data_IF_078551535769
#
_entry.id   IF_078551535769
#
_cell.length_a   1.000
_cell.length_b   1.000
_cell.length_c   1.000
_cell.angle_alpha   90.00
_cell.angle_beta   90.00
_cell.angle_gamma   90.00
#
_symmetry.space_group_name_H-M   'P 1'
#
loop_
_entity.id
_entity.type
_entity.pdbx_description
1 polymer ?
#
# COMPACT_ATOMS: atom_id res chain seq x y z
N UNK A 1 -14.87 -11.92 -2.77
CA UNK A 1 -14.73 -10.68 -2.50
C UNK A 1 -16.18 -9.82 -2.61
N UNK A 2 -15.99 -9.77 -4.32
CA UNK A 2 -17.52 -8.76 -4.60
C UNK A 2 -18.60 -8.64 -3.61
N UNK A 3 -19.04 -10.59 -3.86
CA UNK A 3 -19.99 -10.70 -2.67
C UNK A 3 -20.04 -10.40 -1.38
N UNK A 4 -19.02 -10.72 -0.93
CA UNK A 4 -19.16 -9.84 0.42
C UNK A 4 -19.09 -8.82 0.79
N UNK A 5 -18.26 -7.53 -0.38
CA UNK A 5 -18.54 -6.40 -0.08
C UNK A 5 -20.40 -6.00 -0.65
N UNK A 6 -20.72 -6.66 -1.03
CA UNK A 6 -22.73 -6.84 -1.21
C UNK A 6 -23.66 -6.87 0.38
N UNK A 7 -22.65 -8.14 0.47
CA UNK A 7 -23.20 -8.25 1.59
C UNK A 7 -23.07 -7.61 3.19
N UNK A 8 -21.73 -7.27 3.61
CA UNK A 8 -20.89 -6.35 4.45
C UNK A 8 -21.79 -5.13 4.20
N UNK A 9 -22.03 -4.24 2.86
CA UNK A 9 -23.19 -3.24 2.75
C UNK A 9 -24.43 -3.25 3.16
N UNK A 10 -25.38 -4.23 2.90
CA UNK A 10 -26.14 -4.64 3.33
C UNK A 10 -26.17 -4.85 4.71
N UNK A 11 -25.36 -5.69 5.71
CA UNK A 11 -25.09 -5.78 6.86
C UNK A 11 -25.01 -4.34 7.64
N UNK A 12 -24.35 -3.34 6.82
CA UNK A 12 -24.53 -1.83 7.31
C UNK A 12 -25.77 -1.52 8.02
N UNK A 13 -26.35 -1.95 6.86
CA UNK A 13 -27.95 -1.04 6.51
C UNK A 13 -29.07 -1.77 7.59
N UNK A 14 -28.88 -3.14 7.62
CA UNK A 14 -30.19 -3.88 8.62
C UNK A 14 -29.58 -4.39 9.82
N UNK A 15 -28.38 -3.91 10.06
CA UNK A 15 -27.61 -4.47 11.68
C UNK A 15 -26.81 -3.51 11.94
N UNK A 16 -27.99 -3.35 13.08
CA UNK A 16 -27.78 -2.24 14.12
C UNK A 16 -26.56 -2.38 15.15
N UNK A 17 -25.76 -3.53 15.46
CA UNK A 17 -24.99 -4.14 16.26
C UNK A 17 -23.79 -3.20 16.69
N UNK A 18 -23.38 -2.62 17.65
CA UNK A 18 -21.69 -1.80 17.32
C UNK A 18 -21.06 -3.11 18.20
N UNK A 19 -19.72 -2.70 17.63
CA UNK A 19 -18.67 -3.56 17.96
C UNK A 19 -17.41 -2.60 18.21
N UNK A 20 -16.36 -2.20 19.22
CA UNK A 20 -15.38 -1.55 19.64
C UNK A 20 -15.77 -0.19 18.86
N UNK A 21 -16.92 0.39 19.13
CA UNK A 21 -17.47 1.90 18.43
C UNK A 21 -18.11 2.04 17.27
N UNK A 22 -17.62 1.20 16.60
CA UNK A 22 -18.24 0.99 15.39
C UNK A 22 -19.15 0.19 14.81
N UNK A 23 -19.97 0.52 13.74
CA UNK A 23 -20.98 -0.50 13.13
C UNK A 23 -20.31 -1.62 12.98
N UNK A 24 -20.85 -2.71 13.26
CA UNK A 24 -20.52 -4.30 13.48
C UNK A 24 -19.63 -4.89 11.99
N UNK A 25 -20.64 -4.18 10.95
CA UNK A 25 -20.42 -4.27 9.72
C UNK A 25 -19.15 -3.79 8.66
N UNK A 26 -19.14 -2.53 9.71
CA UNK A 26 -18.22 -1.79 8.70
C UNK A 26 -16.54 -2.47 8.55
N UNK A 27 -15.55 -3.29 9.32
CA UNK A 27 -14.60 -3.66 8.93
C UNK A 27 -15.12 -4.87 8.43
N UNK A 28 -16.19 -5.85 7.87
CA UNK A 28 -15.99 -6.33 6.91
C UNK A 28 -15.78 -5.84 5.62
N UNK A 29 -16.81 -4.76 5.66
CA UNK A 29 -17.19 -3.98 4.45
C UNK A 29 -15.65 -3.62 3.59
N UNK A 30 -14.94 -2.68 4.48
CA UNK A 30 -13.62 -2.22 4.40
C UNK A 30 -12.59 -3.10 3.79
N UNK A 31 -12.68 -4.24 4.43
CA UNK A 31 -11.49 -5.51 4.39
C UNK A 31 -12.11 -5.94 2.36
N UNK A 32 -13.13 -6.18 2.78
CA UNK A 32 -13.74 -6.73 1.57
C UNK A 32 -13.32 -5.73 0.00
N UNK A 33 -14.24 -4.77 0.61
CA UNK A 33 -13.54 -3.43 -0.71
C UNK A 33 -12.04 -3.39 -1.05
N UNK A 34 -11.57 -3.46 -0.17
CA UNK A 34 -9.46 -3.64 -0.12
C UNK A 34 -9.62 -4.62 -0.61
N UNK A 35 -10.00 -5.87 -0.44
CA UNK A 35 -9.24 -6.94 -1.27
C UNK A 35 -9.44 -6.92 -2.94
N UNK A 36 -10.65 -6.74 -3.20
CA UNK A 36 -11.03 -6.73 -4.65
C UNK A 36 -9.91 -5.66 -5.11
N UNK A 37 -9.73 -4.22 -4.65
CA UNK A 37 -8.81 -3.59 -5.58
C UNK A 37 -7.62 -3.89 -5.16
N UNK A 38 -7.00 -4.82 -4.14
CA UNK A 38 -6.13 -5.18 -4.27
C UNK A 38 -5.67 -6.37 -4.99
N UNK A 39 -6.78 -7.18 -4.97
CA UNK A 39 -6.89 -8.46 -5.87
C UNK A 39 -6.62 -8.07 -7.47
N UNK A 40 -7.30 -7.19 -7.95
CA UNK A 40 -7.10 -6.70 -9.33
C UNK A 40 -6.43 -5.76 -10.06
N UNK A 41 -5.51 -5.05 -8.15
CA UNK A 41 -4.00 -4.28 -9.29
C UNK A 41 -2.88 -5.60 -9.16
N UNK A 42 -2.92 -6.57 -8.49
CA UNK A 42 -1.94 -7.58 -8.48
C UNK A 42 -2.17 -8.46 -9.51
N UNK A 43 -3.76 -8.77 -9.97
CA UNK A 43 -3.66 -9.40 -10.90
C UNK A 43 -3.84 -8.78 -12.45
N UNK A 44 -3.56 -7.70 -12.71
CA UNK A 44 -3.33 -7.02 -13.37
C UNK A 44 -1.45 -6.92 -13.77
N UNK A 45 -0.69 -7.06 -12.46
CA UNK A 45 0.95 -6.51 -12.60
C UNK A 45 0.99 -8.07 -12.86
N UNK A 46 0.49 -8.77 -12.96
CA UNK A 46 0.99 -10.69 -13.01
C UNK A 46 0.77 -10.11 -14.63
N UNK A 47 -0.16 -9.90 -15.26
CA UNK A 47 0.23 -10.04 -16.62
C UNK A 47 1.44 -9.36 -17.25
N UNK A 48 2.27 -8.59 -16.34
CA UNK A 48 3.57 -8.23 -16.84
C UNK A 48 4.85 -8.89 -16.93
N UNK A 49 4.48 -10.46 -16.05
CA UNK A 49 5.53 -11.13 -15.51
C UNK A 49 5.31 -12.05 -16.83
N UNK A 50 6.55 -12.11 -17.51
CA UNK A 50 7.11 -13.29 -18.54
C UNK A 50 7.49 -14.47 -18.14
N UNK A 51 9.19 -14.19 -17.47
CA UNK A 51 9.43 -15.26 -16.50
C UNK A 51 8.52 -15.25 -15.35
N UNK A 52 8.63 -16.67 -15.02
CA UNK A 52 8.05 -17.81 -13.38
C UNK A 52 6.92 -17.01 -13.53
N UNK A 53 6.03 -17.11 -14.76
CA UNK A 53 4.50 -16.88 -14.53
C UNK A 53 3.51 -17.89 -13.61
N UNK A 54 4.20 -19.54 -13.83
CA UNK A 54 3.62 -20.18 -12.94
C UNK A 54 3.68 -20.13 -11.77
N UNK A 55 4.70 -19.57 -11.16
CA UNK A 55 5.09 -19.02 -9.65
C UNK A 55 3.76 -17.48 -9.51
N UNK A 56 3.97 -17.01 -10.62
CA UNK A 56 3.53 -15.66 -10.13
C UNK A 56 1.64 -16.34 -9.92
N UNK A 57 1.08 -17.12 -10.68
CA UNK A 57 0.10 -17.34 -11.06
C UNK A 57 -0.27 -18.47 -9.55
N UNK A 58 0.37 -19.05 -8.79
CA UNK A 58 0.74 -19.70 -7.89
C UNK A 58 0.36 -18.49 -6.32
N UNK A 59 1.27 -17.59 -6.44
CA UNK A 59 1.38 -16.75 -5.70
C UNK A 59 0.40 -15.83 -5.61
N UNK A 60 -0.12 -15.38 -6.81
CA UNK A 60 -1.64 -14.79 -7.01
C UNK A 60 -2.83 -15.63 -6.50
N UNK A 61 -3.26 -17.15 -6.84
CA UNK A 61 -3.72 -18.20 -6.13
C UNK A 61 -3.72 -17.85 -4.45
N UNK A 62 -2.56 -18.06 -3.87
CA UNK A 62 -2.56 -18.09 -2.62
C UNK A 62 -3.27 -17.28 -1.87
N UNK A 63 -2.60 -15.39 -2.30
CA UNK A 63 -3.05 -14.57 -2.02
C UNK A 63 -4.65 -14.73 -2.10
N UNK A 64 -5.51 -14.89 -3.04
CA UNK A 64 -6.72 -14.80 -3.17
C UNK A 64 -7.29 -15.55 -2.28
N UNK A 65 -6.60 -17.00 -1.40
CA UNK A 65 -7.48 -18.01 -1.40
C UNK A 65 -7.27 -17.57 0.60
N UNK A 66 -5.96 -17.04 0.73
CA UNK A 66 -5.53 -16.46 1.99
C UNK A 66 -6.63 -15.26 2.81
N UNK A 67 -6.52 -14.45 1.33
CA UNK A 67 -7.79 -13.45 1.63
C UNK A 67 -9.59 -13.62 1.77
N UNK A 68 -9.37 -14.87 1.96
CA UNK A 68 -10.90 -15.83 1.68
C UNK A 68 -11.11 -16.11 2.51
N UNK A 69 -10.18 -16.49 3.27
CA UNK A 69 -9.69 -17.39 4.90
C UNK A 69 -10.21 -16.02 5.49
N UNK A 70 -9.12 -14.93 5.54
CA UNK A 70 -9.67 -13.63 6.09
C UNK A 70 -10.58 -13.09 6.15
N UNK A 71 -11.57 -13.11 5.45
CA UNK A 71 -12.98 -12.49 5.22
C UNK A 71 -14.00 -13.77 6.07
N UNK A 72 -13.61 -15.30 5.78
CA UNK A 72 -14.38 -16.26 6.45
C UNK A 72 -14.43 -16.19 7.91
N UNK A 73 -13.17 -15.89 8.46
CA UNK A 73 -12.86 -15.14 10.36
C UNK A 73 -13.42 -14.49 10.27
N UNK A 74 -13.24 -13.20 9.40
CA UNK A 74 -13.66 -11.95 9.84
C UNK A 74 -15.30 -11.74 9.99
N UNK A 75 -15.98 -12.15 9.23
CA UNK A 75 -17.24 -12.16 9.13
C UNK A 75 -18.04 -13.44 10.01
N UNK A 76 -17.37 -13.99 10.75
CA UNK A 76 -17.60 -15.53 11.28
C UNK A 76 -17.63 -14.31 12.96
N UNK A 77 -16.90 -13.98 13.14
CA UNK A 77 -16.18 -13.21 14.22
C UNK A 77 -17.53 -11.52 14.46
N UNK A 78 -17.81 -11.58 13.38
CA UNK A 78 -18.37 -10.30 13.54
C UNK A 78 -19.80 -11.17 13.47
N UNK A 79 -20.60 -12.05 13.00
CA UNK A 79 -21.92 -12.68 13.18
C UNK A 79 -22.10 -13.16 14.76
N UNK A 80 -20.77 -13.74 15.42
CA UNK A 80 -20.45 -13.67 16.83
C UNK A 80 -20.85 -12.53 18.19
N UNK A 81 -21.14 -11.63 17.06
CA UNK A 81 -20.67 -9.78 17.76
C UNK A 81 -18.88 -9.69 18.59
N UNK A 82 -18.31 -10.68 18.11
CA UNK A 82 -16.87 -10.88 18.50
C UNK A 82 -15.41 -9.84 17.42
N UNK A 83 -14.80 -9.36 18.16
CA UNK A 83 -13.69 -9.49 17.34
C UNK A 83 -12.67 -10.64 16.62
N UNK A 84 -12.36 -9.98 15.44
CA UNK A 84 -11.75 -10.98 15.08
C UNK A 84 -9.98 -10.69 15.15
N UNK A 85 -9.34 -9.46 15.59
CA UNK A 85 -7.86 -8.95 15.83
C UNK A 85 -7.80 -8.78 16.90
N UNK A 86 -6.71 -9.06 17.52
CA UNK A 86 -6.65 -8.96 19.12
C UNK A 86 -7.17 -9.44 20.10
N UNK A 87 -8.10 -10.61 19.27
CA UNK A 87 -8.99 -11.51 20.32
C UNK A 87 -8.55 -12.59 21.52
N UNK A 88 -7.98 -12.24 22.99
CA UNK A 88 -7.63 -13.43 23.43
C UNK A 88 -8.49 -14.24 24.35
N UNK A 89 -9.95 -13.66 24.56
CA UNK A 89 -10.39 -13.57 25.47
C UNK A 89 -11.04 -14.74 25.71
N UNK A 90 -11.39 -16.05 24.50
CA UNK A 90 -11.21 -17.29 24.31
C UNK A 90 -10.64 -18.51 24.02
N UNK A 91 -10.08 -19.89 24.20
CA UNK A 91 -9.61 -20.01 23.43
C UNK A 91 -9.95 -20.43 22.05
N UNK A 92 -11.30 -20.31 21.83
CA UNK A 92 -11.25 -21.03 20.12
C UNK A 92 -11.53 -19.28 19.68
N UNK A 93 -11.21 -17.80 20.20
CA UNK A 93 -10.96 -16.98 19.64
C UNK A 93 -9.47 -16.38 19.71
N UNK A 94 -8.85 -16.83 20.51
CA UNK A 94 -7.45 -16.99 20.77
C UNK A 94 -6.54 -17.85 18.87
N UNK A 95 -7.31 -18.97 18.99
CA UNK A 95 -7.12 -20.13 17.79
C UNK A 95 -7.57 -19.40 16.19
N UNK A 96 -8.73 -18.47 16.31
CA UNK A 96 -9.06 -18.05 15.07
C UNK A 96 -8.31 -16.83 14.83
N UNK A 97 -7.69 -16.03 15.57
CA UNK A 97 -6.48 -14.92 15.72
C UNK A 97 -5.12 -15.68 15.14
N UNK A 98 -5.32 -16.18 15.52
CA UNK A 98 -3.86 -17.14 15.40
C UNK A 98 -3.60 -17.59 14.30
N UNK A 99 -4.87 -18.24 13.60
CA UNK A 99 -4.95 -18.93 12.07
C UNK A 99 -5.48 -17.33 11.18
N UNK A 100 -5.45 -16.15 11.64
CA UNK A 100 -5.75 -15.18 11.17
C UNK A 100 -3.78 -14.51 11.10
N UNK A 101 -3.47 -14.77 12.02
CA UNK A 101 -1.73 -14.26 12.13
C UNK A 101 -1.19 -14.80 11.17
N UNK A 102 -1.31 -16.52 10.30
CA UNK A 102 -0.89 -17.27 10.01
C UNK A 102 -0.86 -17.33 8.74
N UNK A 103 -2.18 -16.65 7.91
CA UNK A 103 -2.89 -16.41 6.91
C UNK A 103 -2.38 -14.50 6.35
N UNK A 104 -1.80 -14.09 7.28
CA UNK A 104 -1.53 -12.52 7.05
C UNK A 104 -0.12 -12.50 6.87
N UNK A 105 0.72 -13.68 7.33
CA UNK A 105 1.81 -14.00 6.94
C UNK A 105 2.47 -14.45 5.62
N UNK A 106 1.22 -15.69 5.43
CA UNK A 106 1.42 -16.21 3.89
C UNK A 106 1.00 -15.38 2.92
N UNK A 107 0.11 -14.25 3.16
CA UNK A 107 -0.62 -13.39 1.78
C UNK A 107 1.25 -11.95 1.89
N UNK A 108 1.12 -11.71 3.33
CA UNK A 108 2.68 -11.27 2.71
C UNK A 108 3.98 -11.59 2.25
N UNK A 109 3.73 -13.07 2.78
CA UNK A 109 4.93 -13.78 1.85
C UNK A 109 4.91 -13.92 0.23
N UNK A 110 3.29 -14.12 -0.01
CA UNK A 110 3.19 -14.72 -1.56
C UNK A 110 3.41 -13.30 -2.28
N UNK A 111 2.59 -12.44 -1.62
CA UNK A 111 3.08 -10.38 -2.23
C UNK A 111 4.41 -10.04 -2.26
N UNK A 112 5.87 -11.06 -1.50
CA UNK A 112 6.80 -10.82 -2.06
C UNK A 112 7.62 -11.44 -2.73
N UNK A 113 6.64 -12.61 -3.04
CA UNK A 113 7.71 -13.16 -4.06
C UNK A 113 6.84 -12.58 -5.06
N UNK A 114 5.20 -12.18 -5.38
CA UNK A 114 4.98 -11.61 -6.49
C UNK A 114 5.94 -10.49 -7.11
N UNK A 115 6.07 -9.06 -6.06
CA UNK A 115 7.12 -8.17 -5.82
C UNK A 115 8.35 -8.76 -6.71
N UNK A 116 9.16 -9.74 -5.93
CA UNK A 116 10.18 -9.75 -6.47
C UNK A 116 10.33 -10.72 -8.25
N UNK A 117 8.93 -11.23 -8.32
CA UNK A 117 8.87 -11.66 -10.21
C UNK A 117 8.89 -10.23 -10.85
N UNK A 118 8.23 -9.23 -10.34
CA UNK A 118 7.72 -7.75 -10.61
C UNK A 118 9.33 -6.99 -10.92
N UNK A 119 10.32 -7.27 -10.05
CA UNK A 119 11.67 -6.34 -9.58
C UNK A 119 11.98 -6.88 -10.97
N UNK A 120 12.25 -8.27 -11.36
CA UNK A 120 13.01 -8.75 -12.31
C UNK A 120 12.30 -9.23 -13.42
N UNK A 121 10.96 -8.09 -13.67
CA UNK A 121 10.50 -8.28 -14.62
C UNK A 121 10.89 -7.52 -16.14
N UNK A 122 10.60 -7.61 -17.05
CA UNK A 122 11.41 -7.11 -18.11
C UNK A 122 9.91 -6.22 -19.11
N UNK A 123 10.16 -5.06 -17.99
CA UNK A 123 9.40 -3.99 -18.19
C UNK A 123 9.36 -2.75 -19.46
N UNK A 124 8.98 -2.95 -20.47
CA UNK A 124 9.84 -2.12 -21.44
C UNK A 124 10.23 -0.57 -21.61
N UNK A 125 9.09 -0.16 -20.35
CA UNK A 125 9.07 1.73 -20.81
C UNK A 125 9.24 1.65 -19.00
N UNK A 126 10.38 2.48 -18.65
CA UNK A 126 10.90 2.47 -17.76
C UNK A 126 10.39 3.33 -16.73
N UNK A 127 9.48 4.51 -16.78
CA UNK A 127 8.28 4.70 -16.16
C UNK A 127 7.49 4.06 -15.23
N UNK A 128 7.18 3.25 -16.43
CA UNK A 128 5.93 2.11 -16.01
C UNK A 128 7.20 1.08 -14.90
N UNK A 129 8.10 0.69 -15.42
CA UNK A 129 9.04 0.05 -14.80
C UNK A 129 9.20 0.10 -13.23
N UNK A 130 9.72 1.74 -12.76
CA UNK A 130 9.78 2.12 -11.47
C UNK A 130 8.68 2.28 -10.89
N UNK A 131 7.44 2.89 -11.55
CA UNK A 131 5.96 3.07 -11.04
C UNK A 131 5.46 1.43 -10.15
N UNK A 132 5.97 0.72 -11.10
CA UNK A 132 5.30 -0.88 -10.45
C UNK A 132 6.45 -1.37 -9.40
N UNK A 133 7.87 -1.09 -9.23
CA UNK A 133 8.02 -1.52 -8.70
C UNK A 133 8.35 -0.86 -6.84
N UNK A 134 7.98 0.46 -7.33
CA UNK A 134 7.92 1.35 -5.81
C UNK A 134 6.65 1.06 -5.63
N UNK A 135 5.84 1.01 -6.25
CA UNK A 135 5.26 0.53 -6.01
C UNK A 135 4.31 -0.23 -5.07
N UNK A 136 4.39 -1.53 -5.43
CA UNK A 136 5.17 -2.70 -4.57
C UNK A 136 5.90 -3.22 -3.66
N UNK A 137 6.71 -2.45 -3.62
CA UNK A 137 7.81 -2.44 -2.82
C UNK A 137 7.25 -1.59 -1.45
N UNK A 138 7.20 -0.25 -1.81
CA UNK A 138 5.86 0.48 -0.42
C UNK A 138 4.79 0.18 0.21
N UNK A 139 4.21 -0.84 -1.13
CA UNK A 139 3.09 -1.69 -0.51
C UNK A 139 3.17 -3.01 0.86
N UNK A 140 4.63 -3.73 0.44
CA UNK A 140 5.00 -4.35 1.11
C UNK A 140 5.39 -3.91 2.49
N UNK A 141 6.03 -2.88 2.29
CA UNK A 141 6.32 -1.74 3.87
C UNK A 141 5.20 -1.68 4.68
N UNK A 142 3.90 -1.13 3.71
CA UNK A 142 2.81 -0.57 4.69
C UNK A 142 1.94 -1.78 4.79
N UNK A 143 1.95 -2.90 4.57
CA UNK A 143 1.68 -4.15 5.02
C UNK A 143 2.27 -4.69 6.00
N UNK A 144 3.67 -4.37 5.90
CA UNK A 144 4.31 -4.76 7.30
C UNK A 144 3.85 -4.59 8.59
N UNK A 145 3.38 -3.16 8.63
CA UNK A 145 3.16 -2.15 9.66
C UNK A 145 1.99 -3.13 10.09
N UNK A 146 1.17 -3.68 10.01
CA UNK A 146 0.53 -4.84 10.27
C UNK A 146 1.03 -5.46 11.34
N UNK A 147 2.43 -6.01 11.12
CA UNK A 147 3.08 -6.93 12.41
C UNK A 147 3.12 -6.21 13.62
N UNK A 148 3.62 -4.74 13.39
CA UNK A 148 3.68 -3.68 14.96
C UNK A 148 2.55 -3.91 15.49
N UNK A 149 1.08 -3.89 15.33
CA UNK A 149 -0.07 -3.71 15.51
C UNK A 149 -0.43 -4.96 16.63
N UNK A 150 0.18 -6.46 16.18
CA UNK A 150 -0.26 -7.62 17.12
C UNK A 150 0.79 -8.00 17.78
N UNK A 151 1.87 -6.68 18.60
CA UNK A 151 2.55 -7.45 19.35
C UNK A 151 2.25 -5.92 20.55
N UNK A 152 2.12 -6.66 21.71
CA UNK A 152 1.98 -6.30 23.20
C UNK A 152 2.04 -4.67 23.06
N UNK A 153 1.68 -3.54 23.25
CA UNK A 153 2.05 -2.14 23.45
C UNK A 153 2.99 -2.21 25.37
N UNK A 154 3.71 -1.21 24.93
CA UNK A 154 4.19 -0.67 26.18
C UNK A 154 3.34 -1.07 27.67
N UNK A 155 2.52 -0.77 27.45
CA UNK A 155 1.47 0.15 28.58
C UNK A 155 1.15 -1.87 28.80
N UNK A 156 0.43 -2.20 27.88
CA UNK A 156 0.22 -3.96 27.88
C UNK A 156 1.45 -4.81 28.66
N UNK A 157 2.31 -4.83 28.27
CA UNK A 157 3.78 -5.53 28.94
C UNK A 157 3.77 -4.82 29.90
N UNK A 158 3.94 -3.22 30.58
CA UNK A 158 4.14 -2.99 31.43
C UNK A 158 2.76 -3.56 32.95
N UNK A 159 1.53 -3.71 32.59
CA UNK A 159 1.18 -3.74 33.02
C UNK A 159 1.25 -5.73 33.78
N UNK A 160 1.78 -6.48 33.18
CA UNK A 160 2.01 -7.76 33.33
C UNK A 160 1.37 -8.94 33.22
N UNK A 161 0.23 -8.64 32.77
CA UNK A 161 -1.30 -9.89 33.15
C UNK A 161 -1.84 -10.28 31.36
N UNK A 162 -0.16 -10.13 30.58
CA UNK A 162 -0.52 -10.65 29.09
C UNK A 162 -1.21 -11.64 29.36
N UNK A 163 -1.27 -12.97 30.18
CA UNK A 163 -1.17 -14.34 30.46
C UNK A 163 -2.95 -14.33 30.25
N UNK A 164 -3.42 -13.54 30.81
CA UNK A 164 -4.87 -13.04 30.91
C UNK A 164 -5.92 -11.86 30.75
N UNK A 165 -5.01 -10.93 29.52
CA UNK A 165 -5.76 -10.00 28.74
C UNK A 165 -6.24 -10.49 27.74
N UNK A 166 -7.71 -10.29 27.64
CA UNK A 166 -8.63 -10.53 26.61
C UNK A 166 -8.17 -9.61 25.25
N UNK A 167 -7.07 -8.74 25.13
CA UNK A 167 -6.81 -8.27 24.00
C UNK A 167 -5.57 -7.81 24.39
N UNK A 168 -4.70 -8.18 22.81
CA UNK A 168 -3.39 -8.03 23.04
C UNK A 168 -2.56 -7.83 21.58
N UNK A 169 -1.82 -6.40 21.58
CA UNK A 169 -1.28 -5.73 20.26
C UNK A 169 -2.89 -4.39 20.54
N UNK A 170 -2.62 -3.71 19.29
CA UNK A 170 -3.48 -2.06 19.30
C UNK A 170 -2.66 -1.96 18.07
N UNK A 171 -3.59 -0.76 17.17
CA UNK A 171 -3.49 -0.54 16.33
C UNK A 171 -3.21 1.56 16.87
N UNK A 172 -3.75 1.99 18.14
CA UNK A 172 -3.24 3.29 18.30
C UNK A 172 -1.96 3.36 19.28
N UNK A 173 -1.57 4.43 19.02
CA UNK A 173 -0.62 4.51 19.98
C UNK A 173 -0.27 6.04 21.03
N UNK A 174 -0.12 5.78 22.23
CA UNK A 174 -0.04 6.57 23.43
C UNK A 174 -1.45 7.33 23.91
N UNK A 175 -2.84 6.22 23.22
CA UNK A 175 -3.96 6.03 23.39
C UNK A 175 -4.51 4.40 23.35
N UNK A 176 -5.54 4.31 24.58
CA UNK A 176 -6.37 3.05 24.01
C UNK A 176 -6.91 2.88 22.84
N UNK A 177 -6.93 1.71 22.18
CA UNK A 177 -7.94 1.27 21.14
C UNK A 177 -9.64 1.53 21.21
N UNK A 178 -10.38 1.83 20.78
CA UNK A 178 -11.93 1.87 20.69
C UNK A 178 -12.08 3.58 21.11
N UNK A 179 -11.67 4.27 21.21
CA UNK A 179 -11.83 6.03 21.64
C UNK A 179 -12.37 6.84 20.26
N UNK A 180 -12.40 8.06 21.01
CA UNK A 180 -12.78 8.69 19.72
C UNK A 180 -12.02 8.64 18.03
N UNK A 181 -12.58 8.62 17.38
CA UNK A 181 -11.90 8.11 15.77
C UNK A 181 -12.70 8.87 14.79
N UNK A 182 -11.79 9.30 13.77
CA UNK A 182 -12.62 9.64 12.26
C UNK A 182 -13.53 9.12 11.67
N UNK A 183 -14.49 10.26 11.31
CA UNK A 183 -15.39 9.41 10.53
C UNK A 183 -14.99 8.57 9.25
N UNK A 184 -15.73 7.21 8.61
CA UNK A 184 -15.07 6.60 7.85
C UNK A 184 -13.81 5.30 7.87
N UNK A 185 -12.75 6.37 7.86
CA UNK A 185 -11.50 5.48 8.41
C UNK A 185 -11.48 4.72 10.06
N UNK A 186 -12.01 5.28 10.71
CA UNK A 186 -11.98 4.85 12.19
C UNK A 186 -10.71 5.39 12.80
N UNK A 187 -9.79 5.83 12.07
CA UNK A 187 -8.61 5.95 12.73
C UNK A 187 -8.80 7.35 13.64
N UNK A 188 -7.67 7.31 15.07
CA UNK A 188 -7.42 7.65 16.19
C UNK A 188 -7.48 9.16 15.78
N UNK A 189 -8.53 10.04 16.80
CA UNK A 189 -8.27 11.60 16.56
C UNK A 189 -7.67 11.86 17.76
N UNK A 190 -7.48 11.48 18.89
CA UNK A 190 -6.76 11.26 20.17
C UNK A 190 -5.46 11.25 20.59
N UNK A 191 -4.99 10.38 19.52
CA UNK A 191 -3.55 9.94 20.00
C UNK A 191 -3.02 9.29 18.04
N UNK A 192 -1.52 8.62 18.24
CA UNK A 192 -1.14 8.12 17.20
C UNK A 192 -1.99 6.49 16.34
N UNK A 193 -1.64 6.66 15.24
CA UNK A 193 -2.28 5.48 14.70
C UNK A 193 -1.80 4.76 13.37
N UNK A 194 -1.05 3.56 13.62
CA UNK A 194 -0.46 2.84 13.09
C UNK A 194 -1.24 2.38 11.67
N UNK A 195 -2.60 2.18 11.80
CA UNK A 195 -3.09 2.20 10.55
C UNK A 195 -3.23 2.97 9.26
N UNK A 196 -2.85 4.35 9.57
CA UNK A 196 -2.59 5.26 8.88
C UNK A 196 -1.20 5.03 7.61
N UNK A 197 0.00 4.96 8.60
CA UNK A 197 1.15 4.29 7.50
C UNK A 197 1.21 3.20 6.94
N UNK A 198 0.23 2.39 6.95
CA UNK A 198 -0.20 0.87 7.31
C UNK A 198 -1.29 0.86 5.76
N UNK A 199 -2.49 1.66 6.07
CA UNK A 199 -2.90 1.93 5.04
C UNK A 199 -2.24 2.84 3.25
N UNK A 200 -1.67 4.34 3.99
CA UNK A 200 -1.12 4.85 2.62
C UNK A 200 -0.02 4.39 2.33
N UNK A 201 1.15 3.17 3.00
CA UNK A 201 1.69 2.40 2.06
C UNK A 201 1.14 1.20 1.35
N UNK A 202 0.20 0.61 2.03
CA UNK A 202 -0.31 -0.41 0.93
C UNK A 202 -0.95 0.18 -0.19
N UNK A 203 -1.11 1.23 -0.04
CA UNK A 203 -2.27 2.21 -1.49
C UNK A 203 -1.08 2.38 -2.26
N UNK A 204 0.53 2.35 -1.96
CA UNK A 204 1.71 3.12 -3.12
C UNK A 204 0.92 2.11 -4.51
N UNK A 205 0.70 0.91 -3.85
CA UNK A 205 0.35 -0.50 -5.42
C UNK A 205 -0.98 -0.20 -6.42
N UNK A 206 -1.46 0.76 -5.51
CA UNK A 206 -2.33 1.50 -7.12
C UNK A 206 -2.09 3.00 -7.32
N UNK A 207 -1.55 3.70 -6.26
CA UNK A 207 -1.75 5.03 -6.77
C UNK A 207 -0.13 5.19 -7.55
N UNK A 208 0.88 5.09 -7.76
CA UNK A 208 1.69 5.61 -8.32
C UNK A 208 2.04 4.51 -9.83
N UNK A 209 1.43 3.20 -10.23
CA UNK A 209 0.91 3.40 -11.33
C UNK A 209 -0.32 3.84 -11.44
N UNK A 210 -1.81 4.50 -11.13
CA UNK A 210 -2.51 5.25 -11.77
C UNK A 210 -2.15 6.57 -12.09
N UNK A 211 -0.75 7.34 -11.11
CA UNK A 211 -0.15 8.17 -11.57
C UNK A 211 0.79 8.19 -12.63
N UNK A 212 0.85 7.37 -13.33
CA UNK A 212 1.37 6.91 -14.53
C UNK A 212 0.78 7.12 -15.88
N UNK A 213 -0.64 5.96 -15.41
CA UNK A 213 -1.44 6.32 -16.02
C UNK A 213 -1.99 7.83 -16.27
N UNK A 214 -2.39 8.62 -15.62
CA UNK A 214 -2.98 9.94 -15.53
C UNK A 214 -2.03 11.33 -16.20
N UNK A 215 -0.16 10.77 -15.90
CA UNK A 215 0.57 11.61 -17.05
C UNK A 215 0.36 11.07 -18.43
N UNK A 216 0.29 9.35 -18.95
CA UNK A 216 0.21 8.84 -20.23
C UNK A 216 -1.04 9.74 -20.69
N UNK A 217 -2.22 9.67 -19.92
CA UNK A 217 -3.72 10.35 -20.25
C UNK A 217 -4.02 11.26 -21.00
N UNK A 218 -2.85 12.72 -20.00
CA UNK A 218 -2.47 14.07 -19.93
C UNK A 218 -1.17 14.72 -21.16
N UNK A 219 -0.72 13.70 -21.84
CA UNK A 219 0.08 13.74 -22.68
C UNK A 219 -0.22 13.83 -24.17
N UNK A 220 -1.73 14.18 -24.87
CA UNK A 220 -2.13 14.69 -25.81
C UNK A 220 -2.06 16.66 -25.11
N UNK A 221 -2.69 16.80 -24.49
CA UNK A 221 -2.77 17.81 -23.94
C UNK A 221 -1.45 18.77 -23.50
N UNK A 222 -0.77 17.70 -22.52
CA UNK A 222 0.36 18.84 -22.55
C UNK A 222 1.80 18.09 -23.28
N UNK A 223 2.36 18.77 -24.33
CA UNK A 223 3.13 17.96 -24.84
C UNK A 223 4.76 17.53 -24.31
N UNK A 224 4.51 18.09 -23.08
CA UNK A 224 5.93 18.20 -22.14
C UNK A 224 6.03 16.30 -22.02
N UNK A 225 4.93 15.73 -21.59
CA UNK A 225 4.20 14.72 -21.25
C UNK A 225 4.71 13.74 -22.24
N UNK A 226 5.06 13.70 -23.57
CA UNK A 226 5.00 13.21 -24.27
C UNK A 226 6.37 12.26 -24.16
N UNK A 227 7.37 12.96 -23.66
CA UNK A 227 8.73 13.02 -23.28
C UNK A 227 8.98 12.06 -22.11
N UNK A 228 9.31 10.37 -22.83
CA UNK A 228 9.37 9.30 -21.40
C UNK A 228 10.18 9.86 -20.89
N UNK A 229 11.58 10.51 -20.58
CA UNK A 229 12.03 10.88 -19.82
C UNK A 229 11.62 12.05 -18.98
N UNK A 230 11.05 12.67 -19.03
CA UNK A 230 10.14 13.64 -18.33
C UNK A 230 9.04 12.46 -17.39
N UNK A 231 8.40 12.03 -17.79
CA UNK A 231 7.49 10.80 -17.00
C UNK A 231 8.23 9.80 -16.37
N UNK A 232 9.15 9.40 -16.81
CA UNK A 232 10.51 8.74 -15.45
C UNK A 232 10.84 9.43 -14.55
N UNK A 233 11.12 10.76 -14.76
CA UNK A 233 11.41 11.79 -13.69
C UNK A 233 10.50 11.98 -12.63
N UNK A 234 9.37 12.01 -12.94
CA UNK A 234 8.07 12.83 -12.87
C UNK A 234 7.45 11.69 -11.76
N UNK A 235 7.52 10.48 -12.74
CA UNK A 235 7.32 8.92 -11.95
C UNK A 235 8.71 8.63 -10.16
N UNK A 236 9.92 9.26 -10.31
CA UNK A 236 10.69 9.03 -9.82
C UNK A 236 10.48 10.39 -8.38
N UNK A 237 10.23 10.80 -8.68
CA UNK A 237 9.80 12.32 -7.46
C UNK A 237 8.66 12.24 -7.14
N UNK A 238 7.29 11.16 -7.74
CA UNK A 238 5.90 10.86 -6.76
C UNK A 238 6.87 9.42 -5.86
N UNK A 239 7.24 8.24 -6.60
CA UNK A 239 7.64 7.51 -5.87
C UNK A 239 8.81 8.41 -4.18
N UNK A 240 9.48 8.74 -4.78
CA UNK A 240 10.15 9.52 -3.19
C UNK A 240 9.57 10.37 -2.22
N UNK A 241 8.62 10.52 -2.78
CA UNK A 241 7.63 12.00 -1.90
C UNK A 241 6.72 11.42 -1.32
N UNK A 242 5.77 9.92 -1.96
CA UNK A 242 5.16 8.90 -1.09
C UNK A 242 5.48 8.05 -0.52
N UNK A 243 7.31 7.43 -0.86
CA UNK A 243 7.84 7.03 0.36
C UNK A 243 8.10 7.87 1.80
N UNK A 244 8.66 9.47 1.31
CA UNK A 244 8.45 10.24 2.51
C UNK A 244 6.91 10.40 3.29
N UNK A 245 6.06 10.41 2.73
CA UNK A 245 5.10 10.43 3.34
C UNK A 245 4.17 9.59 4.00
N UNK A 246 4.82 8.36 3.87
CA UNK A 246 4.66 6.90 4.26
C UNK A 246 5.83 6.95 5.85
N UNK A 247 7.19 7.25 5.04
CA UNK A 247 7.65 7.60 7.11
C UNK A 247 7.45 8.83 7.76
N UNK A 248 6.60 10.13 7.25
CA UNK A 248 6.18 11.05 8.28
C UNK A 248 5.12 10.39 9.11
N UNK A 249 4.16 9.94 8.21
CA UNK A 249 2.65 9.34 9.01
C UNK A 249 3.65 8.21 10.03
N UNK A 250 3.96 7.67 9.41
CA UNK A 250 4.89 6.31 10.34
C UNK A 250 5.34 6.87 11.87
N UNK A 251 6.08 8.17 11.89
CA UNK A 251 6.42 9.07 12.83
C UNK A 251 5.86 9.91 13.40
N UNK A 252 5.07 10.47 13.01
CA UNK A 252 3.88 10.94 13.69
C UNK A 252 3.06 9.75 14.38
N UNK A 253 2.48 8.26 13.42
CA UNK A 253 2.02 7.57 14.54
C UNK A 253 2.79 7.50 15.40
N UNK A 254 3.48 7.06 15.59
CA UNK A 254 4.81 6.30 16.48
C UNK A 254 5.10 7.62 17.79
N UNK A 255 4.76 8.75 17.45
CA UNK A 255 4.96 9.78 18.82
C UNK A 255 3.69 9.88 19.27
N UNK A 256 2.56 8.98 19.20
CA UNK A 256 1.44 9.29 19.80
C UNK A 256 0.31 10.66 19.33
N UNK A 257 0.43 11.09 18.30
CA UNK A 257 -0.16 12.25 17.49
C UNK A 257 -0.80 12.12 16.72
N UNK A 258 -1.99 12.49 16.95
CA UNK A 258 -3.18 12.03 16.01
C UNK A 258 -3.11 12.83 14.31
N UNK A 259 -3.61 12.50 13.82
CA UNK A 259 -3.40 12.97 12.39
C UNK A 259 -4.15 14.14 12.04
N UNK A 260 -5.35 14.72 12.61
CA UNK A 260 -5.64 15.84 12.54
C UNK A 260 -5.31 16.90 13.38
N UNK A 261 -4.54 16.95 14.35
CA UNK A 261 -3.45 17.52 15.22
C UNK A 261 -2.15 17.32 14.82
N UNK A 262 -1.54 17.49 13.82
CA UNK A 262 0.32 17.95 13.75
C UNK A 262 0.59 18.55 14.30
N UNK A 263 1.79 18.56 14.94
CA UNK A 263 2.45 19.26 15.98
C UNK A 263 3.39 20.35 14.40
N UNK A 264 4.40 21.33 14.83
CA UNK A 264 5.52 22.33 14.37
C UNK A 264 6.46 21.67 13.39
N UNK A 265 6.76 20.36 14.10
CA UNK A 265 7.73 19.48 13.70
C UNK A 265 6.94 18.76 12.52
N UNK A 266 5.78 17.93 12.90
CA UNK A 266 4.99 17.21 11.65
C UNK A 266 4.74 18.03 10.55
N UNK A 267 4.31 19.15 11.06
CA UNK A 267 3.86 20.53 9.60
C UNK A 267 5.25 20.86 8.97
N UNK A 268 6.03 21.03 9.61
CA UNK A 268 7.82 21.34 9.30
C UNK A 268 8.28 20.22 7.98
N UNK A 269 8.10 18.58 8.82
CA UNK A 269 8.61 18.21 7.63
C UNK A 269 7.68 17.89 6.57
N UNK A 270 5.78 18.00 6.54
CA UNK A 270 5.33 17.74 5.51
C UNK A 270 5.99 19.42 4.41
N UNK A 271 6.14 20.17 5.17
CA UNK A 271 6.55 21.53 3.87
C UNK A 271 7.26 21.41 3.54
N UNK A 272 8.51 20.53 3.98
CA UNK A 272 10.11 20.10 3.45
C UNK A 272 9.37 19.22 2.49
N UNK A 273 8.57 18.21 2.72
CA UNK A 273 8.63 17.32 1.86
C UNK A 273 7.82 17.75 0.70
N UNK A 274 6.72 18.47 0.42
CA UNK A 274 6.04 19.51 -0.26
C UNK A 274 6.85 19.89 -1.40
N UNK A 275 7.73 21.11 -0.37
CA UNK A 275 8.33 21.73 -1.36
C UNK A 275 9.59 21.30 -2.44
N UNK A 276 10.46 20.03 -1.40
CA UNK A 276 11.14 19.25 -2.06
C UNK A 276 10.45 18.47 -3.34
N UNK A 277 9.10 17.77 -3.44
CA UNK A 277 8.49 17.61 -4.26
C UNK A 277 8.02 18.52 -5.23
N UNK A 278 8.00 19.48 -4.84
CA UNK A 278 7.77 20.73 -5.86
C UNK A 278 8.63 20.92 -6.90
N UNK A 279 9.87 21.16 -6.00
CA UNK A 279 10.87 21.64 -6.87
C UNK A 279 11.53 20.23 -7.56
N UNK A 280 11.47 19.35 -6.99
CA UNK A 280 11.57 17.80 -8.24
C UNK A 280 11.12 17.67 -9.10
N UNK A 281 9.40 18.04 -9.34
CA UNK A 281 8.33 17.88 -10.26
C UNK A 281 9.02 18.92 -11.49
N UNK A 282 9.20 20.36 -11.32
CA UNK A 282 9.47 21.40 -11.70
C UNK A 282 10.63 21.29 -12.46
N UNK A 283 12.10 20.72 -11.90
CA UNK A 283 13.00 20.23 -12.78
C UNK A 283 12.57 19.00 -13.42
N UNK A 284 11.53 18.31 -13.20
CA UNK A 284 11.61 16.89 -14.11
C UNK A 284 10.93 17.30 -15.25
N UNK A 285 10.11 18.53 -15.30
CA UNK A 285 9.53 19.39 -16.47
C UNK A 285 10.79 20.26 -17.60
N UNK A 286 12.28 20.72 -17.25
CA UNK A 286 13.24 21.17 -17.53
C UNK A 286 13.64 20.55 -18.53
N UNK A 287 14.13 20.89 -19.75
CA UNK A 287 14.27 20.48 -20.91
C UNK A 287 15.48 19.77 -20.68
N UNK A 288 16.24 18.87 -21.56
CA UNK A 288 17.23 18.85 -21.61
C UNK A 288 18.35 19.67 -22.09
N UNK A 289 19.52 20.25 -21.62
CA UNK A 289 20.60 20.70 -22.21
C UNK A 289 20.78 20.68 -23.49
N UNK A 290 20.92 21.32 -24.69
CA UNK A 290 21.01 20.85 -25.95
C UNK A 290 22.44 20.32 -26.83
N UNK A 291 23.21 19.84 -25.48
CA UNK A 291 24.62 19.42 -25.76
C UNK A 291 24.39 17.75 -25.74
N UNK A 292 23.34 16.85 -25.65
CA UNK A 292 23.17 15.36 -25.78
C UNK A 292 22.61 14.72 -27.31
N UNK A 293 22.36 15.60 -27.96
CA UNK A 293 22.06 14.81 -29.39
C UNK A 293 23.26 14.49 -30.66
N UNK A 294 24.16 14.78 -30.07
CA UNK A 294 25.78 14.86 -30.73
C UNK A 294 25.54 12.80 -30.52
N UNK A 295 25.56 12.11 -31.57
CA UNK A 295 26.40 10.87 -31.33
C UNK A 295 25.50 9.34 -31.59
N UNK A 296 24.69 9.54 -33.08
CA UNK A 296 24.56 8.56 -34.47
C UNK A 296 24.33 9.08 -35.46
N UNK A 297 24.78 9.47 -36.11
CA UNK A 297 25.03 9.72 -37.80
C UNK A 297 25.76 9.09 -38.18
N UNK A 298 25.89 7.50 -38.54
CA UNK A 298 27.26 7.25 -39.92
C UNK A 298 26.30 7.45 -41.11
N UNK A 299 26.46 8.86 -41.31
CA UNK A 299 26.10 9.35 -42.99
C UNK A 299 27.43 8.99 -43.67
N UNK A 300 27.27 8.27 -44.60
CA UNK A 300 28.26 7.76 -46.15
C UNK A 300 29.51 8.15 -45.99
N UNK A 301 30.32 6.79 -45.89
CA UNK A 301 31.40 6.83 -46.31
C UNK A 301 31.05 6.10 -47.68
N UNK A 302 31.38 6.77 -48.78
CA UNK A 302 31.60 6.90 -49.97
C UNK A 302 31.84 4.97 -50.93
N UNK A 303 30.88 4.85 -51.55
CA UNK A 303 31.17 3.82 -52.83
C UNK A 303 31.85 4.54 -53.86
N UNK A 304 33.02 3.99 -53.89
CA UNK A 304 33.90 4.38 -55.32
C UNK A 304 35.26 3.39 -54.95
N UNK A 305 35.21 1.98 -55.28
CA UNK A 305 35.72 1.18 -55.87
C UNK A 305 35.77 0.41 -57.00
N UNK A 306 35.47 0.86 -57.93
CA UNK A 306 35.63 -0.32 -59.28
C UNK A 306 35.85 0.68 -60.17
N UNK A 307 36.86 0.02 -60.85
CA UNK A 307 37.66 0.65 -61.90
C UNK A 307 39.23 1.09 -61.49
N UNK A 308 40.29 -0.07 -61.13
CA UNK A 308 41.75 -0.33 -62.04
C UNK A 308 42.51 -1.24 -62.08
N UNK A 309 42.81 -1.53 -62.80
CA UNK A 309 44.12 -3.07 -62.64
C UNK A 309 43.83 -4.44 -62.28
#
# INVERSE_FOLDING_TARGET
MAVMTVVSGIGLIADDRVLAGAPIWFKPFKFAVSFVVYALALAWMLTLVTRGRRIGWWAGTVVALSSLAEMAIITGQVIRGKRSHFNHATPFDETLFSAMAVTVVILWTSTLVIAVLLLRARIADRASAWAIRSGVLLALVGAGFGFLMTQPTPEQRAAGNLDTADVIGAHSVGVPDGGPSMPLTGWSTTGGDLRIPHFVGMHALQLLPLFLLALVALAPRFPRLRDPRVRLRLVLVASGAYAAVVALVTWQALRGQPLNHPDGATLGAAALILVASAVGALGALRPAPAGQQTGTSPESASTQKEFAS
#
